data_IF_905357741096
#
_entry.id   IF_905357741096
#
_cell.length_a   1.000
_cell.length_b   1.000
_cell.length_c   1.000
_cell.angle_alpha   90.00
_cell.angle_beta   90.00
_cell.angle_gamma   90.00
#
_symmetry.space_group_name_H-M   'P 1'
#
loop_
_entity.id
_entity.type
_entity.pdbx_description
1 polymer ?
#
# COMPACT_ATOMS: atom_id res chain seq x y z
N UNK A 1 -26.30 42.11 -8.56
CA UNK A 1 -24.97 42.55 -9.17
C UNK A 1 -24.14 41.28 -9.01
N UNK A 2 -23.19 41.02 -10.09
CA UNK A 2 -22.56 41.59 -11.54
C UNK A 2 -21.28 41.49 -11.34
N UNK A 3 -20.75 40.79 -12.42
CA UNK A 3 -19.05 41.05 -12.80
C UNK A 3 -18.23 40.05 -12.01
N UNK A 4 -17.04 39.36 -12.48
CA UNK A 4 -17.14 38.78 -13.77
C UNK A 4 -15.30 39.33 -14.17
N UNK A 5 -14.80 38.47 -14.14
CA UNK A 5 -13.48 37.86 -14.89
C UNK A 5 -12.35 38.93 -14.90
N UNK A 6 -11.07 38.33 -15.12
CA UNK A 6 -9.93 38.21 -15.66
C UNK A 6 -8.63 38.28 -15.40
N UNK A 7 -7.95 37.14 -15.44
CA UNK A 7 -6.84 37.52 -16.20
C UNK A 7 -5.88 35.93 -16.50
N UNK A 8 -5.80 35.44 -17.67
CA UNK A 8 -4.71 35.20 -18.26
C UNK A 8 -4.67 33.20 -17.91
N UNK A 9 -5.43 32.86 -19.18
CA UNK A 9 -5.05 31.59 -19.14
C UNK A 9 -3.60 31.64 -20.32
N UNK A 10 -2.81 31.19 -20.36
CA UNK A 10 -1.40 30.61 -21.07
C UNK A 10 -2.44 29.12 -22.40
N UNK A 11 -2.29 30.01 -23.19
CA UNK A 11 -2.58 29.27 -24.76
C UNK A 11 -1.20 28.38 -25.34
N UNK A 12 -1.03 27.36 -24.89
CA UNK A 12 -0.25 26.81 -26.23
C UNK A 12 -0.23 26.62 -26.94
N UNK A 13 -0.02 27.25 -28.37
CA UNK A 13 -0.52 27.07 -29.19
C UNK A 13 1.09 25.55 -30.54
N UNK A 14 0.75 24.60 -30.38
CA UNK A 14 1.47 23.68 -31.30
C UNK A 14 0.26 23.60 -32.48
N UNK A 15 1.58 24.10 -33.29
CA UNK A 15 1.61 24.26 -34.54
C UNK A 15 1.24 22.78 -35.28
N UNK A 16 0.55 22.12 -35.94
CA UNK A 16 0.35 20.85 -36.40
C UNK A 16 0.11 21.03 -37.78
N UNK A 17 1.25 21.63 -38.43
CA UNK A 17 1.38 21.34 -39.88
C UNK A 17 2.65 20.42 -40.61
N UNK A 18 2.15 19.19 -41.57
CA UNK A 18 2.75 18.16 -41.85
C UNK A 18 2.47 17.19 -42.70
N UNK A 19 1.02 16.65 -43.30
CA UNK A 19 1.12 16.20 -44.31
C UNK A 19 2.10 15.38 -44.61
N UNK A 20 2.80 14.80 -44.87
CA UNK A 20 4.28 13.45 -45.66
C UNK A 20 3.68 12.18 -45.83
N UNK A 21 3.44 11.83 -47.04
CA UNK A 21 2.86 11.30 -47.76
C UNK A 21 3.74 9.46 -47.68
N UNK A 22 3.04 8.67 -47.13
CA UNK A 22 3.47 7.05 -47.43
C UNK A 22 4.11 6.59 -48.82
N UNK A 23 5.12 6.39 -48.90
CA UNK A 23 5.71 5.57 -49.82
C UNK A 23 6.06 4.60 -49.65
N UNK A 24 5.54 3.73 -50.32
CA UNK A 24 5.62 1.75 -50.18
C UNK A 24 7.29 1.64 -51.26
N UNK A 25 8.06 1.53 -50.45
CA UNK A 25 9.17 0.97 -50.96
C UNK A 25 10.15 0.80 -49.38
N UNK A 26 10.13 -0.09 -48.54
CA UNK A 26 11.57 -0.57 -48.13
C UNK A 26 10.92 -1.85 -46.98
N UNK A 27 9.93 -2.76 -47.52
CA UNK A 27 9.55 -4.26 -46.35
C UNK A 27 10.01 -4.99 -47.18
N UNK A 28 11.58 -5.53 -47.50
CA UNK A 28 12.21 -6.72 -47.67
C UNK A 28 13.51 -6.85 -47.49
N UNK A 29 14.27 -6.65 -46.49
CA UNK A 29 15.26 -7.14 -46.40
C UNK A 29 15.75 -7.89 -44.69
N UNK A 30 15.10 -7.75 -44.03
CA UNK A 30 15.68 -8.15 -42.69
C UNK A 30 14.71 -9.66 -41.89
N UNK A 31 14.70 -10.62 -43.06
CA UNK A 31 14.31 -12.01 -42.85
C UNK A 31 15.12 -13.22 -43.58
N UNK A 32 16.43 -13.29 -42.88
CA UNK A 32 16.77 -15.21 -42.96
C UNK A 32 18.28 -15.01 -42.30
N UNK A 33 18.66 -15.98 -41.54
CA UNK A 33 19.71 -16.58 -40.88
C UNK A 33 19.52 -16.75 -39.38
N UNK A 34 20.08 -17.22 -38.85
CA UNK A 34 20.81 -18.46 -38.92
C UNK A 34 20.20 -19.59 -38.10
N UNK A 35 20.27 -20.84 -38.40
CA UNK A 35 19.84 -22.36 -38.31
C UNK A 35 20.63 -22.67 -36.67
N UNK A 36 19.82 -22.83 -35.59
CA UNK A 36 20.68 -23.65 -34.30
C UNK A 36 20.11 -25.33 -34.88
N UNK A 37 21.33 -25.67 -34.81
CA UNK A 37 21.37 -27.22 -34.56
C UNK A 37 22.52 -27.97 -34.21
N UNK A 38 22.45 -28.77 -33.08
CA UNK A 38 23.14 -29.82 -32.74
C UNK A 38 24.10 -29.56 -31.09
N UNK A 39 24.79 -29.79 -29.96
CA UNK A 39 23.78 -31.24 -29.59
C UNK A 39 25.24 -32.02 -28.43
N UNK A 40 24.78 -31.87 -27.25
CA UNK A 40 25.17 -32.48 -26.43
C UNK A 40 25.63 -32.09 -24.97
N UNK A 41 25.12 -32.03 -23.45
CA UNK A 41 25.71 -32.88 -22.32
C UNK A 41 26.66 -31.83 -21.49
N UNK A 42 26.44 -31.88 -20.78
CA UNK A 42 26.66 -32.02 -19.27
C UNK A 42 25.02 -31.74 -17.97
N UNK A 43 25.12 -32.67 -16.49
CA UNK A 43 23.75 -33.20 -15.93
C UNK A 43 23.93 -32.10 -14.97
N UNK A 44 22.82 -32.04 -14.50
CA UNK A 44 22.06 -32.42 -13.15
C UNK A 44 23.32 -31.87 -11.87
N UNK A 45 22.41 -30.83 -11.04
CA UNK A 45 23.05 -31.14 -10.05
C UNK A 45 21.37 -30.25 -8.46
N UNK A 46 21.15 -31.33 -8.22
CA UNK A 46 19.83 -31.46 -7.27
C UNK A 46 19.91 -30.47 -6.17
N UNK A 47 18.15 -29.58 -5.75
CA UNK A 47 18.08 -29.16 -4.55
C UNK A 47 17.41 -28.28 -4.72
N UNK A 48 16.15 -28.58 -4.01
CA UNK A 48 15.18 -27.46 -3.28
C UNK A 48 14.23 -26.39 -4.17
N UNK A 49 12.96 -26.86 -4.47
CA UNK A 49 12.31 -26.50 -4.96
C UNK A 49 11.73 -24.76 -3.51
N UNK A 50 11.86 -23.46 -3.55
CA UNK A 50 11.48 -22.68 -3.55
C UNK A 50 10.55 -22.51 -4.29
N UNK A 51 9.46 -21.94 -4.15
CA UNK A 51 8.34 -21.43 -5.15
C UNK A 51 8.55 -19.82 -5.54
N UNK A 52 9.40 -19.72 -6.58
CA UNK A 52 9.37 -18.12 -6.76
C UNK A 52 8.12 -17.43 -7.28
N UNK A 53 7.44 -16.86 -6.35
CA UNK A 53 6.32 -15.69 -6.48
C UNK A 53 7.15 -14.64 -7.48
N UNK A 54 6.38 -14.37 -8.22
CA UNK A 54 7.08 -13.50 -9.53
C UNK A 54 6.79 -12.06 -8.64
N UNK A 55 7.72 -11.58 -8.03
CA UNK A 55 8.17 -10.05 -8.10
C UNK A 55 8.58 -9.41 -9.31
N UNK A 56 7.57 -9.00 -9.98
CA UNK A 56 7.31 -7.92 -11.28
C UNK A 56 7.85 -6.48 -10.56
N UNK A 57 8.67 -5.94 -11.11
CA UNK A 57 9.31 -4.55 -11.32
C UNK A 57 9.16 -3.49 -10.49
N UNK A 58 9.66 -3.20 -9.27
CA UNK A 58 9.80 -2.70 -8.70
C UNK A 58 11.44 -2.12 -9.30
N UNK A 59 11.36 -1.25 -9.90
CA UNK A 59 12.66 -0.11 -10.78
C UNK A 59 13.35 0.42 -9.56
N UNK A 60 14.81 0.12 -9.93
CA UNK A 60 15.48 0.99 -8.77
C UNK A 60 14.99 1.93 -8.36
N UNK A 61 14.73 2.03 -6.73
CA UNK A 61 14.73 3.94 -6.47
C UNK A 61 16.03 4.68 -6.93
N UNK A 62 15.63 6.05 -7.07
CA UNK A 62 16.28 7.07 -7.46
C UNK A 62 17.28 6.86 -6.55
N UNK A 63 19.05 6.68 -6.59
CA UNK A 63 19.73 7.06 -5.85
C UNK A 63 19.97 8.47 -5.80
N UNK A 64 19.63 8.81 -4.72
CA UNK A 64 19.66 10.66 -4.03
C UNK A 64 20.92 9.92 -4.06
N UNK A 65 22.28 10.91 -4.69
CA UNK A 65 23.27 11.32 -4.66
C UNK A 65 23.51 12.67 -3.34
N UNK A 66 23.19 11.41 -2.40
CA UNK A 66 23.70 12.26 -1.22
C UNK A 66 24.92 13.36 -1.24
N UNK A 67 25.11 14.19 -1.60
CA UNK A 67 26.07 15.00 -1.69
C UNK A 67 26.84 14.85 -0.09
N UNK A 68 28.47 14.25 -0.40
CA UNK A 68 28.95 14.29 0.89
C UNK A 68 30.02 15.54 1.18
N UNK A 69 29.10 16.43 1.91
CA UNK A 69 28.87 17.45 2.73
C UNK A 69 28.87 16.50 4.12
N UNK A 70 30.17 16.17 4.64
CA UNK A 70 30.47 15.64 5.68
C UNK A 70 30.28 16.38 6.65
N UNK A 71 29.20 16.84 7.60
CA UNK A 71 28.69 17.49 8.52
C UNK A 71 29.61 16.51 9.41
N UNK A 72 31.08 16.82 10.19
CA UNK A 72 31.46 16.13 11.22
C UNK A 72 30.48 16.43 12.30
N UNK A 73 29.42 15.98 12.87
CA UNK A 73 29.01 15.89 14.16
C UNK A 73 29.67 15.17 14.84
N UNK A 74 30.14 15.93 15.63
CA UNK A 74 31.02 15.81 17.29
C UNK A 74 29.99 14.16 17.83
N UNK A 75 31.09 13.19 17.59
CA UNK A 75 30.66 12.11 18.04
C UNK A 75 30.32 12.29 19.81
N UNK A 76 30.51 13.33 20.48
CA UNK A 76 30.37 14.23 21.98
C UNK A 76 29.31 14.49 21.75
N UNK A 77 28.24 15.05 20.61
CA UNK A 77 26.81 16.05 20.86
C UNK A 77 26.24 14.78 20.83
N UNK A 78 26.40 13.42 19.61
CA UNK A 78 25.51 12.13 19.41
C UNK A 78 25.61 11.60 20.87
N UNK A 79 26.49 11.44 21.59
CA UNK A 79 26.96 11.00 22.56
C UNK A 79 26.09 11.05 24.40
N UNK A 80 25.82 12.89 24.34
CA UNK A 80 25.16 13.58 25.09
C UNK A 80 23.65 13.49 24.42
N UNK A 81 23.66 13.62 23.18
CA UNK A 81 21.88 13.09 23.17
C UNK A 81 21.39 11.81 22.40
N UNK A 82 22.16 10.68 23.32
CA UNK A 82 22.18 9.72 23.29
C UNK A 82 22.29 9.34 25.09
N UNK A 83 22.78 9.75 25.75
CA UNK A 83 22.64 10.03 27.37
C UNK A 83 21.82 11.06 28.28
N UNK A 84 21.03 11.87 27.01
CA UNK A 84 19.68 12.36 27.51
C UNK A 84 18.70 11.46 27.27
N UNK A 85 18.59 10.95 26.32
CA UNK A 85 17.43 9.89 25.92
C UNK A 85 17.78 8.61 26.45
N UNK A 86 18.65 8.41 26.74
CA UNK A 86 18.77 6.98 28.27
C UNK A 86 18.16 7.54 29.26
N UNK A 87 18.22 8.80 29.82
CA UNK A 87 17.28 9.63 31.22
C UNK A 87 15.99 9.44 30.64
N UNK A 88 15.69 10.02 29.63
CA UNK A 88 14.28 9.50 29.39
C UNK A 88 13.67 8.03 29.19
N UNK A 89 14.48 7.19 28.94
CA UNK A 89 14.18 5.95 28.75
C UNK A 89 13.48 5.42 30.38
N UNK A 90 14.70 5.58 31.39
CA UNK A 90 14.20 5.61 32.49
C UNK A 90 13.25 6.01 33.35
N UNK A 91 13.11 7.59 32.40
CA UNK A 91 11.51 8.13 33.07
C UNK A 91 10.06 7.29 32.45
N UNK A 92 10.38 7.23 30.89
CA UNK A 92 9.34 6.73 30.31
C UNK A 92 10.14 5.72 29.67
N UNK A 93 9.39 4.17 30.26
CA UNK A 93 10.19 2.83 29.87
C UNK A 93 9.12 2.84 28.60
N UNK A 94 9.98 1.92 27.65
CA UNK A 94 9.29 1.24 26.17
C UNK A 94 7.85 0.96 26.50
N UNK A 95 7.27 1.28 25.52
CA UNK A 95 5.57 0.92 25.75
C UNK A 95 6.03 -1.15 25.19
N UNK A 96 6.30 -1.82 26.05
CA UNK A 96 6.22 -3.13 26.30
C UNK A 96 5.31 -3.38 24.98
N UNK A 97 5.66 -5.34 24.77
CA UNK A 97 4.73 -5.94 23.88
C UNK A 97 3.40 -6.09 24.25
N UNK A 98 2.44 -5.54 23.31
CA UNK A 98 1.02 -5.96 23.70
C UNK A 98 0.35 -7.19 24.95
N UNK A 99 -0.06 -7.32 25.36
CA UNK A 99 -0.65 -8.43 26.11
C UNK A 99 -1.56 -9.43 25.28
N UNK A 100 -1.38 -10.54 25.43
CA UNK A 100 -2.54 -11.40 24.55
C UNK A 100 -4.07 -10.73 24.42
N UNK A 101 -4.71 -10.92 23.15
CA UNK A 101 -5.81 -10.07 22.95
C UNK A 101 -6.92 -11.19 23.70
N UNK A 102 -7.75 -10.59 24.28
CA UNK A 102 -9.04 -11.60 25.12
C UNK A 102 -9.95 -12.01 24.27
N UNK A 103 -9.34 -13.05 24.49
CA UNK A 103 -10.54 -14.01 23.44
C UNK A 103 -11.79 -14.68 23.90
N UNK A 104 -13.42 -14.04 23.92
CA UNK A 104 -14.64 -14.73 24.35
C UNK A 104 -14.45 -16.28 24.34
N UNK A 105 -15.29 -16.52 25.64
CA UNK A 105 -15.14 -18.08 25.43
C UNK A 105 -16.27 -18.50 24.66
N UNK A 106 -16.89 -18.13 24.19
CA UNK A 106 -18.66 -18.55 23.22
C UNK A 106 -17.83 -18.45 21.84
N UNK A 107 -16.72 -17.72 21.94
CA UNK A 107 -16.21 -17.60 20.37
C UNK A 107 -14.76 -17.88 20.21
N UNK A 108 -14.53 -19.05 20.47
CA UNK A 108 -13.09 -19.32 20.81
C UNK A 108 -12.65 -19.27 19.26
N UNK A 109 -11.23 -18.78 18.75
CA UNK A 109 -10.63 -18.76 17.44
C UNK A 109 -10.06 -20.29 17.48
N UNK A 110 -10.64 -20.28 15.82
CA UNK A 110 -10.10 -21.62 15.47
C UNK A 110 -9.71 -21.22 14.15
N UNK A 111 -8.56 -22.06 12.95
CA UNK A 111 -8.15 -21.95 12.42
C UNK A 111 -9.31 -21.90 11.15
N UNK A 112 -10.55 -22.54 11.43
CA UNK A 112 -11.20 -22.43 10.32
C UNK A 112 -12.16 -21.32 10.35
N UNK A 113 -12.21 -20.83 11.87
CA UNK A 113 -13.30 -19.05 12.03
C UNK A 113 -12.75 -18.15 11.08
N UNK A 114 -10.80 -18.51 10.96
CA UNK A 114 -10.06 -17.46 11.02
C UNK A 114 -9.69 -17.16 9.47
N UNK A 115 -9.84 -18.35 8.96
CA UNK A 115 -9.99 -18.56 7.28
C UNK A 115 -11.52 -18.02 6.76
N UNK A 116 -12.59 -18.31 7.54
CA UNK A 116 -13.78 -18.30 6.93
C UNK A 116 -13.96 -16.61 6.97
N UNK A 117 -13.83 -15.65 8.47
CA UNK A 117 -13.48 -14.70 8.73
C UNK A 117 -12.93 -13.49 7.75
N UNK A 118 -11.20 -14.03 7.35
CA UNK A 118 -10.91 -13.56 6.05
C UNK A 118 -11.43 -13.52 4.80
N UNK A 119 -12.34 -15.07 4.51
CA UNK A 119 -13.30 -14.66 3.35
C UNK A 119 -14.49 -13.45 3.20
N UNK A 120 -14.66 -13.22 4.49
CA UNK A 120 -15.97 -12.52 4.73
C UNK A 120 -15.59 -11.10 4.33
N UNK A 121 -14.68 -10.60 5.11
CA UNK A 121 -13.88 -9.50 5.54
C UNK A 121 -14.00 -9.04 3.54
N UNK A 122 -13.56 -9.33 2.89
CA UNK A 122 -13.36 -9.24 1.24
C UNK A 122 -14.47 -9.40 0.62
N UNK A 123 -15.71 -10.27 1.19
CA UNK A 123 -16.74 -10.53 0.38
C UNK A 123 -17.75 -9.19 0.29
N UNK A 124 -18.02 -8.75 -1.06
CA UNK A 124 -18.62 -7.51 -0.83
C UNK A 124 -19.98 -8.22 -0.87
N UNK A 125 -20.52 -8.95 -1.59
CA UNK A 125 -21.78 -9.94 -1.36
C UNK A 125 -23.03 -9.96 0.12
N UNK A 126 -21.85 -9.20 1.07
CA UNK A 126 -22.57 -9.14 2.42
C UNK A 126 -22.86 -7.17 2.74
N UNK A 127 -22.74 -6.78 0.96
CA UNK A 127 -23.49 -5.20 1.33
C UNK A 127 -24.81 -5.38 0.75
N UNK A 128 -25.59 -4.79 0.89
CA UNK A 128 -27.15 -4.44 0.51
C UNK A 128 -27.06 -4.12 -1.41
N UNK A 129 -26.11 -3.41 -1.63
CA UNK A 129 -25.38 -3.03 -3.07
C UNK A 129 -24.46 -4.44 -3.84
N UNK A 130 -23.66 -5.18 -3.29
CA UNK A 130 -22.75 -6.24 -3.69
C UNK A 130 -22.19 -5.64 -4.36
N UNK A 131 -21.44 -4.21 -3.96
CA UNK A 131 -20.26 -3.91 -4.11
C UNK A 131 -19.33 -3.11 -2.80
N UNK A 132 -19.69 -3.03 -2.23
CA UNK A 132 -19.03 -2.49 -0.52
C UNK A 132 -18.37 -4.11 0.35
N UNK A 133 -17.03 -4.30 0.76
CA UNK A 133 -16.92 -5.23 1.70
C UNK A 133 -16.54 -4.60 2.75
N UNK A 134 -15.94 -4.79 4.01
CA UNK A 134 -15.22 -4.80 5.20
C UNK A 134 -14.15 -3.83 4.59
N UNK A 135 -13.09 -4.83 3.54
CA UNK A 135 -12.11 -4.54 2.88
C UNK A 135 -11.79 -3.13 2.26
N UNK A 136 -13.31 -2.61 2.00
CA UNK A 136 -13.39 -1.10 1.19
C UNK A 136 -13.17 0.43 2.08
N UNK A 137 -13.08 -0.12 3.15
CA UNK A 137 -13.24 0.85 4.52
C UNK A 137 -11.93 0.72 5.14
N UNK A 138 -11.83 -0.49 5.29
CA UNK A 138 -10.65 -0.88 5.97
C UNK A 138 -9.46 -1.41 5.24
N UNK A 139 -8.52 -0.79 4.43
CA UNK A 139 -7.95 -1.66 3.19
C UNK A 139 -6.32 -1.90 4.06
N UNK A 140 -6.24 -2.95 3.76
CA UNK A 140 -4.94 -3.44 4.74
C UNK A 140 -3.40 -2.45 4.09
N UNK A 141 -3.36 -1.76 2.89
CA UNK A 141 -2.66 -1.36 2.22
C UNK A 141 -2.41 -0.09 2.68
N UNK A 142 -3.46 0.34 3.06
CA UNK A 142 -3.93 1.89 4.15
C UNK A 142 -3.78 2.17 5.80
N UNK A 143 -3.07 0.65 5.98
CA UNK A 143 -2.69 0.36 7.29
C UNK A 143 -4.51 -0.15 8.16
N UNK A 144 -5.27 -0.54 7.42
CA UNK A 144 -6.44 -1.23 7.61
C UNK A 144 -7.13 0.33 8.19
N UNK A 145 -7.48 1.05 6.90
CA UNK A 145 -8.11 2.27 7.55
C UNK A 145 -8.73 2.60 5.80
N UNK A 146 -9.76 3.39 5.45
CA UNK A 146 -9.65 4.37 4.07
C UNK A 146 -8.59 5.29 3.62
N UNK A 147 -7.94 5.52 4.42
CA UNK A 147 -7.42 7.08 4.02
C UNK A 147 -8.57 8.56 4.16
N UNK A 148 -9.54 8.70 4.13
CA UNK A 148 -10.47 9.42 3.48
C UNK A 148 -10.36 10.20 5.38
N UNK A 149 -10.87 11.81 4.89
CA UNK A 149 -11.64 12.33 5.85
C UNK A 149 -13.09 11.81 6.41
N UNK A 150 -13.84 11.37 5.54
CA UNK A 150 -14.88 10.96 6.06
C UNK A 150 -15.19 9.10 4.73
N UNK A 151 -15.38 8.44 5.33
CA UNK A 151 -15.92 7.40 4.43
C UNK A 151 -16.81 7.48 3.33
N UNK A 152 -16.74 6.76 2.13
CA UNK A 152 -18.10 6.72 0.96
C UNK A 152 -18.40 4.84 1.32
N UNK A 153 -19.61 4.73 0.83
CA UNK A 153 -20.32 3.67 1.39
C UNK A 153 -21.61 3.58 1.78
N UNK A 154 -22.13 2.41 1.93
CA UNK A 154 -23.56 2.32 2.14
C UNK A 154 -24.22 1.49 1.45
N UNK A 155 -25.66 1.47 1.26
CA UNK A 155 -26.56 0.97 -0.52
C UNK A 155 -26.44 1.97 -1.25
N UNK A 156 -26.47 3.05 -1.07
CA UNK A 156 -26.67 4.41 -2.01
C UNK A 156 -25.29 4.95 -2.32
N UNK A 157 -24.18 4.71 -1.47
CA UNK A 157 -22.79 5.19 -1.94
C UNK A 157 -22.91 6.47 -1.72
N UNK A 158 -23.06 6.68 -0.60
CA UNK A 158 -22.95 8.59 0.05
C UNK A 158 -22.03 8.44 1.03
N UNK A 159 -21.26 9.68 1.53
CA UNK A 159 -20.24 10.13 2.00
C UNK A 159 -20.92 9.55 3.23
N UNK A 160 -20.65 9.14 4.25
CA UNK A 160 -20.87 9.06 5.78
C UNK A 160 -20.50 10.38 6.28
N UNK A 161 -20.61 10.21 7.93
CA UNK A 161 -20.06 11.57 8.72
C UNK A 161 -18.59 11.55 9.43
N UNK A 162 -18.40 10.48 9.13
CA UNK A 162 -17.14 9.72 10.48
C UNK A 162 -16.05 9.40 9.25
N UNK A 163 -14.67 9.19 9.96
CA UNK A 163 -13.98 8.85 9.43
C UNK A 163 -13.76 7.54 9.86
N UNK A 164 -13.22 6.57 8.84
CA UNK A 164 -13.30 4.94 8.93
C UNK A 164 -11.87 4.65 10.32
N UNK A 165 -11.92 4.51 11.42
CA UNK A 165 -11.02 3.94 12.31
C UNK A 165 -10.15 2.84 11.78
N UNK A 166 -8.89 2.59 12.28
CA UNK A 166 -8.07 1.35 11.69
C UNK A 166 -8.63 0.38 12.51
N UNK A 167 -8.76 -0.86 11.95
CA UNK A 167 -9.41 -1.95 13.19
C UNK A 167 -8.03 -2.95 13.36
N UNK A 168 -6.44 -2.18 12.86
CA UNK A 168 -5.47 -2.92 14.08
C UNK A 168 -5.50 -2.74 15.62
N UNK A 169 -5.29 -3.16 16.12
CA UNK A 169 -5.71 -3.41 17.59
C UNK A 169 -6.91 -3.11 18.57
N UNK A 170 -7.93 -3.74 17.49
CA UNK A 170 -9.26 -3.00 17.94
C UNK A 170 -9.22 -4.18 19.03
N UNK A 171 -9.00 -4.97 18.75
CA UNK A 171 -9.46 -6.24 20.31
C UNK A 171 -9.15 -5.72 21.40
N UNK A 172 -7.81 -4.90 21.30
CA UNK A 172 -8.00 -3.93 22.77
C UNK A 172 -8.46 -3.05 23.44
N UNK A 173 -9.64 -2.53 22.51
CA UNK A 173 -10.49 -1.80 22.87
C UNK A 173 -11.86 -1.97 23.79
N UNK A 174 -11.92 -1.46 24.70
CA UNK A 174 -13.13 -1.92 25.92
C UNK A 174 -14.73 -1.48 25.38
N UNK A 175 -14.35 -0.40 24.10
CA UNK A 175 -15.43 0.23 23.56
C UNK A 175 -15.71 0.34 21.75
N UNK A 176 -16.17 0.14 21.37
CA UNK A 176 -16.20 0.04 19.79
C UNK A 176 -16.97 1.19 19.26
N UNK A 177 -16.18 1.32 17.69
CA UNK A 177 -17.13 2.98 17.80
C UNK A 177 -16.74 4.27 18.04
N UNK A 178 -16.85 5.23 16.87
CA UNK A 178 -16.20 6.54 16.98
C UNK A 178 -16.97 7.23 18.87
N UNK A 179 -18.61 6.55 19.03
CA UNK A 179 -19.13 6.80 19.71
C UNK A 179 -19.11 5.60 21.16
N UNK A 180 -18.63 5.10 20.99
CA UNK A 180 -18.40 3.91 22.74
C UNK A 180 -19.83 3.11 21.74
N UNK A 181 -20.40 3.24 20.78
CA UNK A 181 -22.05 2.75 21.31
C UNK A 181 -22.47 1.03 21.54
N UNK A 182 -21.02 0.47 21.12
CA UNK A 182 -20.94 -1.01 21.06
C UNK A 182 -19.94 -1.43 21.92
N UNK A 183 -20.36 -2.75 23.05
CA UNK A 183 -19.57 -2.51 23.65
C UNK A 183 -18.52 -4.07 23.37
N UNK A 184 -18.59 -4.75 22.24
CA UNK A 184 -18.23 -5.71 21.82
C UNK A 184 -17.96 -5.49 20.33
N UNK A 185 -16.95 -6.04 19.61
CA UNK A 185 -17.25 -6.62 18.15
C UNK A 185 -18.41 -7.64 17.88
#
# INVERSE_FOLDING_TARGET
MGCGNSSQRRQANFNFGGFLVMNVADVTKYTFGYVFSLFFIVPAVQGDNLVQFFSGDYGPSPIISVNEQQEEIEEDEVAKKHAAHAKDIAKFPPIGPLPPAKIPADNPQTPAKIELGKKLFFDPRLSGNNWISCATCHNPALGFADGLPRFIGGPDSKEGGRHSPTIINCAYNEVQFWDGRAPTL
#
